data_IF_013747130209
#
_entry.id   IF_013747130209
#
_cell.length_a   1.000
_cell.length_b   1.000
_cell.length_c   1.000
_cell.angle_alpha   90.00
_cell.angle_beta   90.00
_cell.angle_gamma   90.00
#
_symmetry.space_group_name_H-M   'P 1'
#
loop_
_entity.id
_entity.type
_entity.pdbx_description
1 polymer ?
#
# COMPACT_ATOMS: atom_id res chain seq x y z
N UNK A 1 -11.72 73.08 -9.53
CA UNK A 1 -12.66 72.46 -8.80
C UNK A 1 -12.35 70.60 -9.27
N UNK A 2 -11.73 70.05 -8.59
CA UNK A 2 -11.84 68.21 -8.72
C UNK A 2 -12.45 67.16 -8.63
N UNK A 3 -13.30 66.60 -9.25
CA UNK A 3 -14.83 65.47 -8.75
C UNK A 3 -13.86 64.36 -8.93
N UNK A 4 -13.88 63.77 -7.32
CA UNK A 4 -13.57 62.65 -7.24
C UNK A 4 -14.78 61.77 -7.49
N UNK A 5 -14.44 60.82 -8.34
CA UNK A 5 -14.96 59.42 -8.34
C UNK A 5 -15.08 58.18 -7.61
N UNK A 6 -16.36 57.97 -6.41
CA UNK A 6 -16.14 56.71 -6.13
C UNK A 6 -15.96 55.36 -6.47
N UNK A 7 -15.69 54.42 -6.52
CA UNK A 7 -16.14 53.56 -7.41
C UNK A 7 -16.39 52.46 -6.05
N UNK A 8 -17.56 52.04 -6.09
CA UNK A 8 -18.30 51.11 -5.21
C UNK A 8 -17.78 49.59 -5.71
N UNK A 9 -16.87 48.70 -4.83
CA UNK A 9 -16.51 47.59 -5.13
C UNK A 9 -17.77 46.62 -4.62
N UNK A 10 -18.56 46.20 -5.04
CA UNK A 10 -19.36 44.98 -4.60
C UNK A 10 -18.96 43.54 -4.58
N UNK A 11 -18.54 42.94 -3.94
CA UNK A 11 -17.86 41.84 -3.49
C UNK A 11 -18.70 40.67 -2.81
N UNK A 12 -18.97 39.76 -3.95
CA UNK A 12 -20.25 38.45 -4.27
C UNK A 12 -19.38 37.59 -3.49
N UNK A 13 -20.48 38.05 -2.07
CA UNK A 13 -20.19 36.29 -1.53
C UNK A 13 -20.56 35.29 -2.08
N UNK A 14 -20.11 34.66 -2.54
CA UNK A 14 -20.58 33.43 -3.01
C UNK A 14 -20.56 32.39 -1.29
N UNK A 15 -21.88 31.74 -1.35
CA UNK A 15 -21.95 30.47 0.26
C UNK A 15 -21.35 29.63 -0.19
N UNK A 16 -20.04 29.57 0.39
CA UNK A 16 -19.70 27.78 0.89
C UNK A 16 -20.58 26.89 1.44
N UNK A 17 -21.26 26.11 0.19
CA UNK A 17 -22.01 25.04 0.45
C UNK A 17 -21.27 24.20 1.57
N UNK A 18 -21.37 24.88 3.24
CA UNK A 18 -20.98 23.76 4.36
C UNK A 18 -21.54 22.78 4.21
N UNK A 19 -21.17 21.17 3.89
CA UNK A 19 -21.81 19.89 3.40
C UNK A 19 -21.37 19.36 5.15
N UNK A 20 -22.64 19.48 5.83
CA UNK A 20 -22.59 18.67 7.12
C UNK A 20 -21.97 17.73 7.39
N UNK A 21 -20.68 18.09 8.64
CA UNK A 21 -19.98 16.83 9.03
C UNK A 21 -20.51 15.61 9.86
N UNK A 22 -21.78 15.85 9.74
CA UNK A 22 -22.74 14.51 10.30
C UNK A 22 -23.18 13.47 9.72
N UNK A 23 -23.61 14.42 7.70
CA UNK A 23 -23.54 12.99 7.45
C UNK A 23 -21.81 11.98 6.59
N UNK A 24 -20.85 12.03 7.34
CA UNK A 24 -19.67 11.68 7.24
C UNK A 24 -19.24 10.64 8.63
N UNK A 25 -19.72 10.81 9.58
CA UNK A 25 -20.23 9.92 10.69
C UNK A 25 -21.07 8.61 10.83
N UNK A 26 -22.04 8.57 10.34
CA UNK A 26 -22.89 7.69 9.93
C UNK A 26 -22.43 6.30 9.19
N UNK A 27 -21.33 6.43 8.10
CA UNK A 27 -20.88 6.04 7.64
C UNK A 27 -20.01 4.97 7.91
N UNK A 28 -19.31 5.58 9.13
CA UNK A 28 -18.05 4.50 9.57
C UNK A 28 -18.13 4.03 11.14
N UNK A 29 -19.47 4.70 11.50
CA UNK A 29 -20.03 4.07 12.96
C UNK A 29 -21.43 3.13 13.49
N UNK A 30 -22.08 2.91 12.32
CA UNK A 30 -23.32 2.07 12.14
C UNK A 30 -23.31 0.52 11.56
N UNK A 31 -22.29 0.00 11.51
CA UNK A 31 -22.21 -1.53 11.16
C UNK A 31 -22.56 -2.54 11.59
N UNK A 32 -23.40 -3.36 10.97
CA UNK A 32 -24.06 -4.72 11.65
C UNK A 32 -23.61 -5.33 12.27
N UNK A 33 -23.85 -5.92 13.53
CA UNK A 33 -22.94 -6.74 14.34
C UNK A 33 -21.91 -7.79 13.75
N UNK A 34 -20.87 -7.76 14.05
CA UNK A 34 -20.10 -8.82 13.09
C UNK A 34 -19.40 -8.01 11.88
N UNK A 35 -19.78 -6.90 11.73
CA UNK A 35 -19.41 -6.64 10.51
C UNK A 35 -18.75 -5.71 10.38
N UNK A 36 -18.35 -5.04 11.77
CA UNK A 36 -17.28 -3.48 11.86
C UNK A 36 -15.81 -4.20 11.60
N UNK A 37 -15.08 -2.97 10.82
CA UNK A 37 -13.60 -3.20 10.34
C UNK A 37 -12.73 -3.79 11.71
N UNK A 38 -13.33 -3.85 12.95
CA UNK A 38 -12.84 -4.22 13.96
C UNK A 38 -12.70 -5.74 14.46
N UNK A 39 -14.32 -6.35 14.20
CA UNK A 39 -14.54 -7.69 14.09
C UNK A 39 -14.46 -8.46 13.18
N UNK A 40 -14.51 -7.80 11.87
CA UNK A 40 -14.31 -8.42 10.34
C UNK A 40 -11.84 -8.94 10.66
N UNK A 41 -11.09 -7.46 10.96
CA UNK A 41 -10.22 -7.73 10.67
C UNK A 41 -9.49 -8.41 11.72
N UNK A 42 -10.39 -8.59 13.07
CA UNK A 42 -9.54 -9.44 14.08
C UNK A 42 -10.10 -11.18 13.87
N UNK A 43 -11.30 -11.07 13.07
CA UNK A 43 -11.51 -12.87 12.74
C UNK A 43 -10.39 -13.23 11.72
N UNK A 44 -10.25 -12.24 10.87
CA UNK A 44 -8.85 -12.69 10.02
C UNK A 44 -7.90 -12.74 10.15
N UNK A 45 -7.31 -11.60 10.77
CA UNK A 45 -6.28 -12.38 11.39
C UNK A 45 -5.90 -13.11 12.76
N UNK A 46 -6.53 -13.49 13.73
CA UNK A 46 -6.57 -14.74 14.28
C UNK A 46 -6.96 -15.91 13.19
N UNK A 47 -7.58 -16.07 12.51
CA UNK A 47 -7.90 -17.08 11.45
C UNK A 47 -6.18 -17.67 10.93
N UNK A 48 -6.03 -16.11 10.51
CA UNK A 48 -4.24 -16.87 9.50
C UNK A 48 -3.45 -17.11 10.74
N UNK A 49 -3.67 -16.60 11.93
CA UNK A 49 -2.67 -17.19 13.01
C UNK A 49 -2.25 -19.41 12.96
N UNK A 50 -3.54 -19.43 12.90
CA UNK A 50 -3.56 -20.87 12.94
C UNK A 50 -3.87 -21.69 11.74
N UNK A 51 -4.13 -21.02 10.37
CA UNK A 51 -4.36 -21.27 9.05
C UNK A 51 -2.51 -22.37 8.50
N UNK A 52 -3.21 -23.43 7.70
CA UNK A 52 -1.99 -23.76 6.94
C UNK A 52 -1.58 -22.68 5.97
N UNK A 53 0.10 -22.50 5.26
CA UNK A 53 0.59 -21.48 4.02
C UNK A 53 -0.59 -22.52 3.03
N UNK A 54 -0.81 -20.95 2.68
CA UNK A 54 -1.60 -21.05 1.27
C UNK A 54 -0.47 -21.97 -0.25
N UNK A 55 0.78 -21.74 0.14
CA UNK A 55 1.62 -22.00 -0.79
C UNK A 55 1.88 -23.30 -0.57
N UNK A 56 2.13 -24.39 -1.41
CA UNK A 56 2.41 -25.61 -1.43
C UNK A 56 4.10 -25.86 -0.29
N UNK A 57 4.76 -25.01 -0.88
CA UNK A 57 6.64 -25.36 -1.32
C UNK A 57 7.45 -24.02 -0.58
N UNK A 58 6.60 -22.45 -0.51
CA UNK A 58 6.84 -21.36 -0.78
C UNK A 58 6.11 -20.66 -0.19
N UNK A 59 6.28 -19.44 0.54
CA UNK A 59 5.43 -18.16 1.35
C UNK A 59 5.36 -17.74 0.26
N UNK A 60 3.83 -17.38 -0.34
CA UNK A 60 3.27 -16.12 -1.33
C UNK A 60 3.36 -15.42 -0.90
N UNK A 61 3.00 -14.06 -1.92
CA UNK A 61 2.86 -12.74 -1.72
C UNK A 61 1.26 -12.66 -0.98
N UNK A 62 -0.05 -13.34 -1.23
CA UNK A 62 -1.20 -12.97 -0.19
C UNK A 62 -0.98 -14.02 0.95
N UNK A 63 -0.09 -14.26 1.66
CA UNK A 63 0.35 -14.80 3.01
C UNK A 63 0.77 -13.80 3.57
N UNK A 64 1.99 -12.97 2.47
CA UNK A 64 2.60 -11.53 3.17
C UNK A 64 2.01 -10.44 3.58
N UNK A 65 0.85 -10.40 2.35
CA UNK A 65 -0.11 -8.95 2.81
C UNK A 65 -1.01 -9.40 3.75
N UNK A 66 -1.70 -10.73 4.13
CA UNK A 66 -2.53 -10.99 5.61
C UNK A 66 -1.61 -11.16 6.66
N UNK A 67 0.10 -11.38 6.76
CA UNK A 67 0.72 -11.31 7.88
C UNK A 67 1.05 -9.61 7.92
N UNK A 68 0.86 -9.00 7.02
CA UNK A 68 1.23 -7.29 7.32
C UNK A 68 0.15 -6.94 7.86
N UNK A 69 -1.13 -6.96 7.13
CA UNK A 69 -2.37 -6.47 7.25
C UNK A 69 -2.59 -7.16 9.09
N UNK A 70 -2.39 -7.87 9.45
CA UNK A 70 -2.79 -8.56 10.46
C UNK A 70 -1.74 -7.82 12.00
N UNK A 71 -0.29 -7.77 11.20
CA UNK A 71 0.34 -7.02 12.32
C UNK A 71 0.25 -5.69 12.51
N UNK A 72 -0.49 -4.77 11.10
CA UNK A 72 -0.97 -3.47 11.35
C UNK A 72 -1.88 -2.84 12.07
N UNK A 73 -3.23 -5.03 12.43
CA UNK A 73 -4.46 -4.64 12.88
C UNK A 73 -4.07 -4.01 14.01
N UNK A 74 -2.88 -5.49 14.57
CA UNK A 74 -2.44 -5.59 16.20
C UNK A 74 -2.46 -4.34 16.53
N UNK A 75 -1.79 -3.95 16.01
CA UNK A 75 -0.65 -2.32 16.19
C UNK A 75 -2.05 -1.05 16.66
N UNK A 76 -2.71 -1.40 15.49
CA UNK A 76 -3.65 -0.23 15.74
C UNK A 76 -5.32 -0.32 16.72
N UNK A 77 -5.07 -1.53 16.93
CA UNK A 77 -5.77 -2.37 18.10
C UNK A 77 -5.04 -2.44 19.38
N UNK A 78 -4.02 -2.92 19.69
CA UNK A 78 -3.12 -2.45 20.58
C UNK A 78 -3.31 -3.94 21.06
N UNK A 79 -3.17 -5.14 20.10
CA UNK A 79 -3.79 -5.78 20.70
C UNK A 79 -1.98 -6.90 20.42
N UNK A 80 -1.79 -6.62 21.61
CA UNK A 80 -0.33 -7.39 22.18
C UNK A 80 -0.19 -8.88 21.71
N UNK A 81 -1.20 -9.54 22.42
CA UNK A 81 -1.08 -11.46 21.97
C UNK A 81 -1.20 -11.54 20.82
N UNK A 82 -2.26 -10.84 19.60
CA UNK A 82 -2.50 -10.99 18.19
C UNK A 82 -1.30 -10.92 17.49
N UNK A 83 -0.34 -9.95 18.44
CA UNK A 83 0.90 -9.43 17.53
C UNK A 83 2.23 -10.43 17.58
N UNK A 84 2.31 -10.72 18.97
CA UNK A 84 3.03 -11.84 19.66
C UNK A 84 3.07 -13.02 18.55
N UNK A 85 1.91 -13.71 18.85
CA UNK A 85 1.04 -14.91 18.01
C UNK A 85 1.85 -14.51 16.59
N UNK A 86 1.56 -13.66 15.92
CA UNK A 86 1.63 -13.49 14.19
C UNK A 86 3.44 -13.39 14.13
N UNK A 87 4.64 -12.60 14.96
CA UNK A 87 5.63 -12.94 15.12
C UNK A 87 6.11 -14.22 15.17
N UNK A 88 5.52 -15.12 16.29
CA UNK A 88 5.96 -16.58 16.57
C UNK A 88 5.54 -17.05 15.50
N UNK A 89 4.50 -17.17 14.22
CA UNK A 89 3.88 -17.75 13.49
C UNK A 89 5.33 -17.41 12.63
N UNK A 90 5.85 -16.23 12.38
CA UNK A 90 7.05 -15.86 11.47
C UNK A 90 8.60 -16.53 11.35
N UNK A 91 8.82 -16.49 12.72
CA UNK A 91 10.11 -17.39 13.69
C UNK A 91 10.13 -18.69 12.85
N UNK A 92 8.84 -19.10 12.27
CA UNK A 92 9.46 -20.80 11.81
C UNK A 92 9.54 -20.46 10.43
N UNK A 93 9.65 -19.61 9.65
CA UNK A 93 10.13 -18.84 8.33
C UNK A 93 11.00 -18.29 8.46
N UNK A 94 11.68 -17.83 9.59
CA UNK A 94 13.12 -17.20 9.55
C UNK A 94 14.75 -17.85 8.73
N UNK A 95 15.50 -17.61 8.63
CA UNK A 95 16.51 -18.58 7.86
C UNK A 95 17.25 -19.70 8.93
N UNK A 96 17.20 -19.57 10.43
CA UNK A 96 17.23 -20.50 11.50
C UNK A 96 15.24 -21.31 11.78
N UNK A 97 14.78 -20.92 10.97
CA UNK A 97 13.16 -21.90 11.60
C UNK A 97 13.02 -22.97 10.98
N UNK A 98 12.20 -24.12 11.46
CA UNK A 98 11.38 -25.20 11.37
C UNK A 98 11.25 -25.34 9.91
N UNK A 99 10.36 -24.07 9.24
CA UNK A 99 10.06 -24.12 8.04
C UNK A 99 11.03 -22.89 7.10
N UNK A 100 12.31 -22.78 7.11
CA UNK A 100 13.22 -22.08 6.55
C UNK A 100 13.59 -22.47 4.73
N UNK A 101 12.90 -23.47 4.30
CA UNK A 101 12.84 -24.58 3.49
C UNK A 101 11.71 -23.30 2.36
N UNK A 102 10.23 -23.04 3.09
CA UNK A 102 9.88 -22.38 2.68
C UNK A 102 9.71 -20.67 2.34
N UNK A 103 11.27 -20.21 2.73
CA UNK A 103 11.42 -19.37 2.35
C UNK A 103 11.06 -18.47 1.16
N UNK A 104 11.25 -17.59 -0.28
CA UNK A 104 10.67 -17.23 -1.28
C UNK A 104 12.15 -17.22 -2.10
N UNK A 105 12.47 -17.75 -3.22
CA UNK A 105 13.99 -17.39 -3.45
C UNK A 105 14.18 -17.14 -4.64
N UNK A 106 12.81 -16.66 -5.18
CA UNK A 106 13.37 -16.19 -6.93
C UNK A 106 13.63 -14.70 -6.62
N UNK A 107 14.58 -14.31 -8.01
CA UNK A 107 14.00 -13.11 -7.92
C UNK A 107 13.32 -12.14 -8.69
N UNK A 108 11.97 -12.21 -7.94
CA UNK A 108 11.30 -11.77 -8.40
C UNK A 108 9.91 -10.62 -7.90
N UNK A 109 9.46 -9.59 -8.07
CA UNK A 109 8.32 -8.66 -7.33
C UNK A 109 7.75 -10.07 -5.96
N UNK A 110 7.09 -10.81 -6.29
CA UNK A 110 6.30 -11.95 -5.74
C UNK A 110 6.88 -12.56 -4.44
N UNK A 111 7.95 -13.34 -4.59
CA UNK A 111 8.81 -13.92 -3.80
C UNK A 111 9.64 -12.64 -2.74
N UNK A 112 9.90 -11.07 -3.23
CA UNK A 112 10.79 -10.21 -3.07
C UNK A 112 9.90 -9.44 -1.72
N UNK A 113 8.62 -9.48 -2.19
CA UNK A 113 7.65 -9.06 -0.99
C UNK A 113 7.50 -9.42 0.36
N UNK A 114 8.55 -10.78 0.07
CA UNK A 114 8.32 -11.28 1.69
C UNK A 114 9.49 -10.67 2.82
N UNK A 115 9.93 -10.02 2.44
CA UNK A 115 10.81 -9.08 3.34
C UNK A 115 9.98 -7.89 4.01
N UNK A 116 9.09 -7.72 3.35
CA UNK A 116 8.09 -6.53 4.12
C UNK A 116 7.80 -7.38 5.56
N UNK A 117 7.57 -8.14 5.87
CA UNK A 117 6.98 -8.96 7.45
C UNK A 117 7.73 -8.69 8.22
N UNK A 118 9.58 -9.16 8.04
CA UNK A 118 10.47 -8.79 9.31
C UNK A 118 10.81 -6.96 8.96
N UNK A 119 10.90 -6.59 8.13
CA UNK A 119 10.93 -5.27 8.17
C UNK A 119 9.71 -4.45 9.17
N UNK A 120 8.28 -4.95 9.46
CA UNK A 120 7.35 -4.50 10.14
C UNK A 120 7.69 -4.81 11.40
N UNK A 121 7.99 -6.26 11.39
CA UNK A 121 8.77 -6.79 13.05
C UNK A 121 9.35 -5.99 13.54
N UNK A 122 10.76 -5.52 12.73
CA UNK A 122 11.40 -4.80 13.32
C UNK A 122 10.91 -3.56 13.84
N UNK A 123 9.97 -3.11 13.33
CA UNK A 123 9.69 -1.39 13.43
C UNK A 123 8.51 -1.75 14.79
N UNK A 124 8.33 -2.85 15.58
CA UNK A 124 7.44 -3.20 16.15
C UNK A 124 8.25 -3.36 17.31
N UNK A 125 9.32 -4.07 17.64
CA UNK A 125 10.08 -5.07 18.01
C UNK A 125 11.87 -4.27 18.16
N UNK A 126 12.52 -3.63 17.35
CA UNK A 126 13.78 -2.83 17.15
C UNK A 126 14.44 -4.43 17.19
N UNK A 127 14.05 -5.50 17.12
CA UNK A 127 15.07 -6.74 17.06
C UNK A 127 15.77 -6.40 15.85
N UNK A 128 17.29 -6.32 16.22
CA UNK A 128 17.99 -6.20 14.20
C UNK A 128 18.33 -7.34 13.52
N UNK A 129 17.35 -8.73 13.60
CA UNK A 129 17.80 -9.38 13.38
C UNK A 129 16.90 -9.56 11.94
N UNK A 130 15.52 -8.91 12.43
CA UNK A 130 14.78 -8.85 11.51
C UNK A 130 14.79 -7.73 10.60
N UNK A 131 15.32 -6.60 11.41
CA UNK A 131 16.10 -5.79 10.08
C UNK A 131 16.80 -6.18 9.13
N UNK A 132 18.10 -6.44 9.60
CA UNK A 132 18.70 -7.19 8.52
C UNK A 132 18.51 -7.76 7.67
N UNK A 133 17.47 -8.98 7.75
CA UNK A 133 16.56 -9.70 7.14
C UNK A 133 16.01 -9.12 6.08
N UNK A 134 15.28 -8.48 6.38
CA UNK A 134 14.20 -7.85 5.40
C UNK A 134 14.57 -7.07 4.34
N UNK A 135 16.22 -5.90 4.94
CA UNK A 135 16.87 -5.15 3.91
C UNK A 135 17.56 -5.95 3.24
N UNK A 136 18.00 -7.45 2.92
CA UNK A 136 18.28 -8.40 2.12
C UNK A 136 17.22 -8.24 0.59
N UNK A 137 15.81 -8.42 0.99
CA UNK A 137 15.30 -8.53 0.15
C UNK A 137 14.81 -6.91 -0.52
N UNK A 138 14.65 -5.85 0.23
CA UNK A 138 14.84 -4.31 0.00
C UNK A 138 15.86 -3.66 -1.18
N UNK A 139 17.03 -4.59 -0.63
CA UNK A 139 18.25 -4.24 -1.03
C UNK A 139 18.45 -4.57 -2.48
N UNK A 140 18.33 -6.31 -2.61
CA UNK A 140 18.31 -7.26 -3.89
C UNK A 140 17.30 -6.44 -5.15
N UNK A 141 15.99 -6.12 -4.48
CA UNK A 141 15.24 -5.12 -5.60
C UNK A 141 16.13 -3.97 -6.43
N UNK A 142 17.20 -3.76 -6.34
CA UNK A 142 18.34 -2.43 -6.50
C UNK A 142 19.65 -3.12 -6.82
N UNK A 143 19.68 -4.19 -6.42
CA UNK A 143 21.28 -4.68 -7.08
C UNK A 143 21.81 -4.24 -8.03
N UNK A 144 20.90 -4.68 -9.16
CA UNK A 144 21.29 -3.93 -10.87
C UNK A 144 20.16 -3.23 -11.31
N UNK A 145 20.34 -2.36 -10.86
CA UNK A 145 18.85 -1.45 -11.80
C UNK A 145 18.85 -1.56 -13.23
N UNK A 146 17.58 -0.82 -13.93
CA UNK A 146 17.51 -0.94 -15.07
C UNK A 146 18.47 0.48 -15.82
N UNK A 147 18.72 0.45 -16.94
CA UNK A 147 19.57 2.03 -17.39
C UNK A 147 18.74 3.11 -17.01
N UNK A 148 17.21 2.90 -16.81
CA UNK A 148 16.66 4.45 -16.51
C UNK A 148 16.16 4.31 -14.80
N UNK A 149 17.09 3.26 -13.91
CA UNK A 149 17.03 3.54 -12.84
C UNK A 149 16.16 2.81 -12.01
N UNK A 150 15.21 2.19 -12.57
CA UNK A 150 13.86 1.41 -12.16
C UNK A 150 14.24 -0.23 -11.25
N UNK A 151 13.74 -0.93 -10.88
CA UNK A 151 14.40 -2.05 -10.22
C UNK A 151 14.28 -3.01 -11.55
N UNK A 152 15.24 -3.40 -10.85
CA UNK A 152 15.38 -5.31 -12.11
C UNK A 152 14.21 -5.61 -12.14
N UNK A 153 13.74 -6.00 -11.04
CA UNK A 153 12.37 -6.77 -11.03
C UNK A 153 10.76 -5.72 -11.89
N UNK A 154 11.28 -4.94 -12.22
CA UNK A 154 10.27 -3.88 -13.01
C UNK A 154 9.66 -4.20 -14.27
N UNK A 155 8.63 -5.36 -14.35
CA UNK A 155 7.98 -5.39 -15.30
C UNK A 155 6.71 -4.99 -16.06
N UNK A 156 6.24 -3.66 -15.74
CA UNK A 156 4.95 -3.14 -15.63
C UNK A 156 3.89 -3.95 -15.62
N UNK A 157 4.05 -5.14 -14.77
CA UNK A 157 2.32 -5.45 -14.38
C UNK A 157 2.02 -4.42 -12.81
N UNK A 158 0.50 -4.24 -13.22
CA UNK A 158 -0.27 -4.27 -12.23
C UNK A 158 -0.02 -3.92 -10.91
N UNK A 159 0.49 -5.54 -10.76
CA UNK A 159 0.52 -6.41 -9.36
C UNK A 159 2.07 -5.02 -8.69
N UNK A 160 2.68 -5.28 -9.55
CA UNK A 160 3.94 -4.97 -8.80
C UNK A 160 4.04 -3.42 -8.05
N UNK A 161 2.97 -2.63 -8.78
CA UNK A 161 2.38 -1.21 -7.99
C UNK A 161 2.03 -1.30 -6.36
N UNK A 162 1.92 -2.21 -5.82
CA UNK A 162 1.44 -2.80 -4.46
C UNK A 162 3.11 -3.49 -3.83
N UNK A 163 3.49 -4.78 -4.67
CA UNK A 163 4.52 -5.45 -4.39
C UNK A 163 6.07 -5.03 -3.82
N UNK A 164 6.45 -4.02 -5.61
CA UNK A 164 7.70 -3.15 -5.19
C UNK A 164 7.59 -2.36 -3.81
N UNK A 165 6.45 -1.59 -3.90
CA UNK A 165 5.93 -0.25 -3.02
C UNK A 165 6.31 -0.42 -1.40
N UNK A 166 5.27 -1.90 -1.33
CA UNK A 166 5.61 -2.04 0.69
C UNK A 166 6.65 -2.50 0.68
N UNK A 167 7.39 -3.05 0.43
CA UNK A 167 8.46 -3.74 0.85
C UNK A 167 9.34 -2.06 0.65
N UNK A 168 9.97 -1.50 -0.02
CA UNK A 168 10.46 -0.41 0.09
C UNK A 168 9.87 0.53 0.78
N UNK A 169 8.98 0.99 1.02
CA UNK A 169 8.19 1.87 1.84
C UNK A 169 8.07 1.20 3.62
N UNK A 170 8.35 -0.04 3.67
CA UNK A 170 8.81 -0.77 5.00
C UNK A 170 10.31 -0.61 5.08
N UNK A 171 11.24 -0.62 4.24
CA UNK A 171 12.28 -0.31 4.74
C UNK A 171 12.61 1.09 5.12
N UNK A 172 11.86 1.82 3.99
CA UNK A 172 12.19 3.36 4.70
C UNK A 172 11.47 3.98 5.82
N UNK A 173 10.34 2.98 6.47
CA UNK A 173 10.09 3.05 7.87
C UNK A 173 11.01 2.87 8.91
N UNK A 174 11.69 1.51 8.19
CA UNK A 174 12.31 1.16 9.61
C UNK A 174 13.65 1.91 10.06
N UNK A 175 13.94 2.25 8.56
CA UNK A 175 15.47 2.90 8.65
C UNK A 175 15.65 4.68 8.45
N UNK A 176 14.59 5.02 8.19
CA UNK A 176 14.81 6.46 7.67
C UNK A 176 15.36 6.94 6.53
N UNK A 177 16.28 5.92 6.34
CA UNK A 177 17.05 6.03 4.47
C UNK A 177 16.01 6.36 3.75
N UNK A 178 16.49 7.46 2.95
CA UNK A 178 15.55 8.31 1.97
C UNK A 178 15.86 7.73 0.49
N UNK A 179 16.76 6.91 0.83
CA UNK A 179 17.03 5.66 -0.50
C UNK A 179 16.22 4.83 -1.19
N UNK A 180 14.98 4.39 -0.63
CA UNK A 180 13.85 3.82 -0.49
C UNK A 180 12.83 3.89 -1.03
N UNK A 181 12.65 5.26 0.06
CA UNK A 181 11.64 6.37 -0.80
C UNK A 181 11.44 6.47 -1.88
N UNK A 182 12.91 7.33 -2.47
CA UNK A 182 13.44 8.09 -3.52
C UNK A 182 13.23 7.24 -4.95
N UNK A 183 14.01 6.36 -4.71
CA UNK A 183 13.60 4.92 -5.46
C UNK A 183 12.29 4.49 -6.20
N UNK A 184 11.13 4.10 -5.28
CA UNK A 184 9.79 3.74 -5.12
C UNK A 184 9.14 4.28 -6.01
N UNK A 185 9.45 6.30 -5.23
CA UNK A 185 8.15 7.21 -6.41
C UNK A 185 8.84 7.19 -7.11
N UNK A 186 9.76 7.16 -7.56
CA UNK A 186 9.82 6.98 -9.30
C UNK A 186 9.49 6.01 -9.65
N UNK A 187 9.66 4.83 -9.72
CA UNK A 187 8.79 3.23 -9.69
C UNK A 187 7.40 4.57 -10.08
N UNK A 188 6.67 3.79 -9.06
CA UNK A 188 5.22 4.85 -8.95
C UNK A 188 5.04 5.34 -9.66
N UNK A 189 5.92 6.58 -10.19
CA UNK A 189 5.24 7.43 -11.51
C UNK A 189 5.58 6.70 -12.49
N UNK A 190 6.51 5.86 -12.93
CA UNK A 190 6.49 5.38 -14.13
C UNK A 190 5.63 4.17 -14.31
N UNK A 191 4.98 3.50 -13.23
CA UNK A 191 4.10 3.02 -13.40
C UNK A 191 2.39 3.66 -14.02
N UNK A 192 2.63 4.46 -13.32
CA UNK A 192 1.87 5.65 -13.48
C UNK A 192 1.53 6.01 -14.90
N UNK A 193 2.76 6.61 -15.52
CA UNK A 193 3.00 6.85 -16.73
C UNK A 193 2.89 5.65 -17.46
N UNK A 194 3.00 4.44 -17.52
CA UNK A 194 2.91 3.55 -18.55
C UNK A 194 1.78 2.70 -18.52
N UNK A 195 1.20 2.64 -17.23
CA UNK A 195 -0.05 1.75 -17.54
C UNK A 195 -1.90 2.61 -17.09
N UNK A 196 -1.43 3.77 -16.43
CA UNK A 196 -3.09 4.60 -16.09
C UNK A 196 -3.68 5.22 -17.18
N UNK A 197 -4.91 4.87 -17.52
CA UNK A 197 -5.62 5.53 -18.92
C UNK A 197 -6.05 6.51 -18.91
N UNK A 198 -6.71 7.12 -19.57
CA UNK A 198 -7.64 8.67 -19.68
C UNK A 198 -8.64 8.36 -18.22
N UNK A 199 -9.18 7.10 -18.48
CA UNK A 199 -10.80 6.42 -17.30
C UNK A 199 -10.55 6.82 -15.78
N UNK A 200 -9.00 6.84 -15.76
CA UNK A 200 -8.49 6.73 -14.48
C UNK A 200 -8.11 5.32 -14.04
N UNK A 201 -8.32 4.19 -14.67
CA UNK A 201 -8.03 3.18 -14.24
C UNK A 201 -7.06 2.63 -15.16
N UNK A 202 -6.31 1.06 -14.67
CA UNK A 202 -5.21 0.74 -15.11
C UNK A 202 -5.50 -0.55 -16.04
N UNK A 203 -5.13 -0.16 -17.52
CA UNK A 203 -4.45 -2.06 -17.79
C UNK A 203 -3.25 -2.79 -16.60
N UNK A 204 -3.86 -3.64 -17.57
CA UNK A 204 -3.11 -5.22 -16.00
C UNK A 204 -1.51 -5.48 -16.60
N UNK A 205 -0.99 -4.43 -17.67
CA UNK A 205 0.38 -4.30 -18.38
C UNK A 205 0.36 -3.66 -19.83
N UNK A 206 1.74 -3.01 -20.72
CA UNK A 206 1.24 -2.33 -21.69
C UNK A 206 0.89 -3.24 -22.77
N UNK A 207 1.12 -4.32 -22.75
CA UNK A 207 0.84 -5.44 -24.02
C UNK A 207 -0.87 -6.62 -23.48
N UNK A 208 -1.33 -5.92 -22.50
CA UNK A 208 -2.56 -6.95 -21.76
C UNK A 208 -3.54 -5.75 -21.35
N UNK A 209 -4.29 -4.74 -22.29
CA UNK A 209 -5.25 -4.16 -22.16
C UNK A 209 -6.74 -3.99 -21.89
N UNK A 210 -6.61 -4.87 -20.44
CA UNK A 210 -7.67 -5.20 -19.86
C UNK A 210 -7.40 -4.54 -18.34
N UNK A 211 -9.04 -4.08 -18.12
CA UNK A 211 -9.12 -3.61 -16.51
C UNK A 211 -9.55 -4.83 -15.73
N UNK A 212 -8.56 -5.09 -14.87
CA UNK A 212 -9.07 -5.89 -13.42
C UNK A 212 -8.91 -5.41 -12.07
N UNK A 213 -9.97 -5.66 -11.90
CA UNK A 213 -10.63 -5.38 -10.21
C UNK A 213 -9.66 -5.47 -9.21
N UNK A 214 -9.15 -6.62 -9.27
CA UNK A 214 -8.50 -6.88 -8.04
C UNK A 214 -6.86 -6.54 -8.45
N UNK A 215 -6.37 -6.07 -9.46
CA UNK A 215 -5.44 -5.26 -9.86
C UNK A 215 -5.28 -3.66 -9.71
N UNK A 216 -6.36 -3.67 -9.83
CA UNK A 216 -6.64 -1.79 -9.92
C UNK A 216 -6.82 -1.44 -8.04
N UNK A 217 -7.39 -2.93 -7.22
CA UNK A 217 -7.08 -2.98 -5.51
C UNK A 217 -5.71 -2.91 -5.34
N UNK A 218 -4.76 -3.63 -6.08
CA UNK A 218 -3.00 -3.43 -5.44
C UNK A 218 -3.02 -2.08 -6.00
N UNK A 219 -3.08 -1.55 -6.94
CA UNK A 219 -2.62 0.33 -7.26
C UNK A 219 -3.05 0.78 -6.29
N UNK A 220 -4.58 0.82 -6.06
CA UNK A 220 -5.11 1.41 -4.56
C UNK A 220 -4.59 1.97 -3.49
N UNK A 221 -4.07 0.37 -2.62
CA UNK A 221 -3.45 0.23 -1.90
C UNK A 221 -1.74 0.75 -1.67
N UNK A 222 -1.26 0.57 -2.70
CA UNK A 222 0.12 1.13 -3.11
C UNK A 222 0.36 2.32 -3.24
N UNK A 223 -1.11 2.86 -3.83
CA UNK A 223 -0.61 4.49 -3.97
C UNK A 223 -0.83 4.68 -2.87
N UNK A 224 -2.26 4.62 -1.72
CA UNK A 224 -2.66 4.69 -0.46
C UNK A 224 -1.18 5.16 0.75
N UNK A 225 -0.23 3.63 1.02
CA UNK A 225 0.87 3.66 1.59
C UNK A 225 2.00 4.69 1.03
N UNK A 226 2.40 4.81 -0.35
CA UNK A 226 3.07 5.74 -1.13
C UNK A 226 2.66 7.23 0.08
N UNK A 227 1.62 7.67 -0.80
CA UNK A 227 1.08 8.65 -0.33
C UNK A 227 1.59 9.12 1.21
N UNK A 228 1.07 8.29 2.26
CA UNK A 228 1.11 8.10 3.67
C UNK A 228 2.34 8.02 3.79
N UNK A 229 3.67 7.97 3.14
CA UNK A 229 4.80 8.21 3.62
C UNK A 229 5.55 9.20 3.20
N UNK A 230 5.18 9.51 1.86
CA UNK A 230 5.83 10.57 1.10
C UNK A 230 5.48 12.13 1.94
N UNK A 231 6.63 12.95 1.72
CA UNK A 231 6.93 14.46 2.24
C UNK A 231 5.57 15.12 1.64
N UNK A 232 5.10 16.11 2.25
CA UNK A 232 4.59 17.25 1.50
C UNK A 232 5.13 17.40 0.29
N UNK A 233 6.21 17.85 0.16
CA UNK A 233 7.04 18.73 -0.71
C UNK A 233 8.01 17.56 -1.15
N UNK A 234 7.91 16.15 -1.23
CA UNK A 234 8.65 15.44 -2.13
C UNK A 234 8.14 15.26 -3.75
N UNK A 235 8.93 15.33 -4.25
CA UNK A 235 8.77 16.09 -5.77
C UNK A 235 7.72 14.77 -6.95
N UNK A 236 7.82 13.83 -6.59
CA UNK A 236 6.69 12.98 -7.24
C UNK A 236 5.28 12.82 -6.52
N UNK A 237 4.92 13.69 -5.44
CA UNK A 237 4.05 13.35 -4.39
C UNK A 237 3.10 14.04 -5.44
N UNK A 238 3.04 14.98 -6.54
CA UNK A 238 2.26 16.03 -7.03
C UNK A 238 1.32 15.00 -7.88
N UNK A 239 2.64 14.21 -9.14
CA UNK A 239 1.84 13.23 -9.41
C UNK A 239 1.37 12.03 -8.91
N UNK A 240 1.72 11.36 -8.22
CA UNK A 240 1.56 10.58 -7.31
C UNK A 240 -0.20 10.81 -7.18
N UNK A 241 -0.31 11.83 -6.13
CA UNK A 241 -1.47 12.25 -5.89
C UNK A 241 -2.89 12.46 -6.77
N UNK A 242 -2.28 12.78 -7.62
CA UNK A 242 -3.01 13.32 -8.86
C UNK A 242 -3.67 11.79 -9.97
N UNK A 243 -2.60 10.75 -10.16
CA UNK A 243 -2.83 9.73 -10.02
C UNK A 243 -3.87 8.64 -9.41
N UNK A 244 -4.05 8.82 -7.60
CA UNK A 244 -4.62 8.53 -7.16
C UNK A 244 -5.86 8.86 -6.83
N UNK A 245 -6.04 10.19 -6.90
CA UNK A 245 -7.41 10.98 -7.10
C UNK A 245 -7.93 10.65 -8.26
N UNK A 246 -7.44 10.32 -9.59
CA UNK A 246 -8.20 10.19 -11.04
C UNK A 246 -9.02 8.46 -10.86
N UNK A 247 -8.13 8.09 -10.04
CA UNK A 247 -8.25 6.40 -9.95
C UNK A 247 -9.54 6.54 -8.49
N UNK A 248 -9.37 6.82 -7.59
CA UNK A 248 -10.85 6.65 -6.71
C UNK A 248 -11.80 7.65 -7.43
N UNK A 249 -11.97 8.88 -8.32
CA UNK A 249 -12.72 8.96 -9.20
C UNK A 249 -13.69 8.09 -9.76
N UNK A 250 -12.94 7.25 -10.63
CA UNK A 250 -13.24 6.11 -11.62
C UNK A 250 -13.76 5.28 -10.66
N UNK A 251 -13.17 4.90 -9.75
CA UNK A 251 -13.40 3.42 -8.71
C UNK A 251 -14.54 3.91 -8.45
N UNK A 252 -15.29 4.98 -7.72
CA UNK A 252 -16.46 5.67 -7.39
C UNK A 252 -17.27 5.38 -8.48
N UNK A 253 -17.58 5.34 -9.61
CA UNK A 253 -18.32 5.42 -10.96
C UNK A 253 -18.57 4.10 -11.02
N UNK A 254 -17.36 3.23 -10.94
CA UNK A 254 -17.96 1.91 -11.46
C UNK A 254 -18.27 1.22 -10.74
N UNK A 255 -18.31 1.66 -9.06
CA UNK A 255 -18.79 0.89 -8.11
C UNK A 255 -20.66 0.43 -8.28
N UNK A 256 -20.99 -0.72 -8.22
CA UNK A 256 -22.39 -1.11 -8.28
C UNK A 256 -22.98 -0.60 -6.60
N UNK A 257 -24.49 -0.07 -7.47
CA UNK A 257 -24.94 -0.34 -6.13
C UNK A 257 -25.31 -1.16 -5.16
N UNK A 258 -24.82 -2.66 -4.91
CA UNK A 258 -24.23 -3.19 -3.93
C UNK A 258 -22.74 -2.81 -3.32
N UNK A 259 -22.34 -2.35 -3.54
CA UNK A 259 -20.98 -1.40 -3.51
C UNK A 259 -19.40 -2.38 -3.88
N UNK A 260 -20.08 -3.61 -4.52
CA UNK A 260 -18.86 -4.34 -5.44
C UNK A 260 -18.52 -3.59 -6.79
N UNK A 261 -17.60 -3.77 -6.99
CA UNK A 261 -17.12 -3.64 -8.62
C UNK A 261 -16.85 -5.11 -9.16
N UNK A 262 -16.71 -5.05 -10.20
CA UNK A 262 -16.58 -6.25 -11.62
C UNK A 262 -16.62 -6.03 -12.86
#
# INVERSE_FOLDING_TARGET
MKALVKIAAFGLLLPASIVPLAAQQDYFTNWPMGDSPQEVGKRVAEHFVTSPHQGKTTIVYSEVGTWYGGLTFAHLTHDDKLRDELIQRFQSVMPDGAEADRIPKRDHVDDSIFGTVPLQIYIETKDKKYLDYGLTFADRQWENPQPDGLSHETRFWIDDMYMLTILQLEAYRATGDQKYLDRDANEMVAYLDKLQQPNGLFYHAPDVPFFWGRGDGWVAVGMAEMLSSLPANHPQRARILQGYRLMMSALLKYQGQDGMWR
#
